data_IF_169765604431
#
_entry.id   IF_169765604431
#
_cell.length_a   1.000
_cell.length_b   1.000
_cell.length_c   1.000
_cell.angle_alpha   90.00
_cell.angle_beta   90.00
_cell.angle_gamma   90.00
#
_symmetry.space_group_name_H-M   'P 1'
#
loop_
_entity.id
_entity.type
_entity.pdbx_description
1 polymer ?
#
# COMPACT_ATOMS: atom_id res chain seq x y z
N UNK A 1 -30.35 -16.17 7.98
CA UNK A 1 -28.65 -15.20 7.73
C UNK A 1 -27.51 -16.85 7.13
N UNK A 2 -27.42 -16.34 5.58
CA UNK A 2 -26.15 -17.15 5.22
C UNK A 2 -24.89 -17.04 5.64
N UNK A 3 -23.90 -18.30 5.95
CA UNK A 3 -23.08 -18.12 6.79
C UNK A 3 -22.15 -18.59 5.84
N UNK A 4 -21.17 -17.63 4.86
CA UNK A 4 -19.91 -17.89 3.69
C UNK A 4 -18.69 -17.83 4.72
N UNK A 5 -17.71 -17.66 3.81
CA UNK A 5 -16.38 -17.60 4.07
C UNK A 5 -15.74 -19.33 5.04
N UNK A 6 -16.18 -20.62 4.92
CA UNK A 6 -15.97 -21.36 5.54
C UNK A 6 -15.86 -22.26 4.38
N UNK A 7 -14.79 -23.35 5.68
CA UNK A 7 -14.45 -24.28 4.20
C UNK A 7 -13.58 -24.16 3.06
N UNK A 8 -13.78 -24.54 2.07
CA UNK A 8 -13.39 -24.78 0.75
C UNK A 8 -14.07 -23.10 -0.01
N UNK A 9 -13.79 -22.16 0.56
CA UNK A 9 -14.03 -20.77 0.06
C UNK A 9 -13.32 -19.88 -0.02
N UNK A 10 -13.83 -18.61 -0.44
CA UNK A 10 -12.91 -17.40 -0.25
C UNK A 10 -13.32 -17.10 1.25
N UNK A 11 -12.36 -17.39 2.26
CA UNK A 11 -12.67 -18.05 3.45
C UNK A 11 -12.30 -16.17 4.25
N UNK A 12 -11.44 -15.29 3.68
CA UNK A 12 -11.30 -14.23 3.83
C UNK A 12 -10.77 -12.91 3.05
N UNK A 13 -12.16 -11.95 2.96
CA UNK A 13 -11.11 -10.97 2.14
C UNK A 13 -11.78 -9.46 3.06
N UNK A 14 -10.12 -9.61 3.34
CA UNK A 14 -9.78 -8.55 4.42
C UNK A 14 -9.17 -7.15 3.88
N UNK A 15 -9.37 -5.86 4.69
CA UNK A 15 -8.35 -4.75 4.23
C UNK A 15 -7.78 -3.72 5.20
N UNK A 16 -6.87 -3.08 4.49
CA UNK A 16 -6.25 -1.82 5.40
C UNK A 16 -7.28 -0.82 5.64
N UNK A 17 -7.16 0.40 6.35
CA UNK A 17 -8.18 1.26 6.62
C UNK A 17 -8.24 2.24 5.27
N UNK A 18 -7.10 2.62 4.74
CA UNK A 18 -7.01 2.66 3.29
C UNK A 18 -7.70 4.47 3.83
N UNK A 19 -8.10 5.32 2.57
CA UNK A 19 -8.69 6.32 2.98
C UNK A 19 -9.27 6.85 4.19
N UNK A 20 -9.87 5.93 4.97
CA UNK A 20 -10.88 6.13 6.26
C UNK A 20 -9.99 7.03 7.75
N UNK A 21 -8.41 6.35 7.58
CA UNK A 21 -7.72 6.25 8.86
C UNK A 21 -6.35 5.99 8.88
N UNK A 22 -5.59 5.68 7.61
CA UNK A 22 -4.56 5.68 6.89
C UNK A 22 -3.80 7.33 6.77
N UNK A 23 -2.85 7.77 7.66
CA UNK A 23 -1.86 8.52 7.27
C UNK A 23 -1.33 8.65 5.87
N UNK A 24 -0.94 7.13 5.19
CA UNK A 24 -0.06 7.15 3.74
C UNK A 24 -1.10 6.17 2.62
N UNK A 25 -2.12 6.41 2.78
CA UNK A 25 -2.88 5.54 1.72
C UNK A 25 -2.83 5.86 0.27
N UNK A 26 -2.34 5.25 -0.17
CA UNK A 26 -1.98 5.27 -2.06
C UNK A 26 -3.43 4.54 -2.55
N UNK A 27 -4.50 4.06 -2.33
CA UNK A 27 -5.81 4.06 -2.62
C UNK A 27 -6.42 3.22 -1.60
N UNK A 28 -8.11 3.55 -2.37
CA UNK A 28 -8.94 2.95 -1.70
C UNK A 28 -9.21 1.48 -1.34
N UNK A 29 -8.63 1.12 -0.10
CA UNK A 29 -8.32 -0.52 0.18
C UNK A 29 -9.80 -1.09 -0.06
N UNK A 30 -10.92 -0.48 0.73
CA UNK A 30 -12.43 -1.10 1.25
C UNK A 30 -13.30 -1.00 0.11
N UNK A 31 -13.07 0.34 -0.92
CA UNK A 31 -13.86 -0.16 -2.12
C UNK A 31 -13.53 -0.90 -3.20
N UNK A 32 -11.66 -1.08 -2.92
CA UNK A 32 -11.30 -2.55 -3.77
C UNK A 32 -12.07 -3.88 -3.65
N UNK A 33 -11.92 -3.96 -1.84
CA UNK A 33 -12.50 -5.19 -1.30
C UNK A 33 -14.05 -5.39 -1.77
N UNK A 34 -14.92 -3.83 -1.65
CA UNK A 34 -16.57 -4.35 -1.87
C UNK A 34 -16.38 -4.58 -3.14
N UNK A 35 -15.67 -4.13 -4.31
CA UNK A 35 -15.92 -4.28 -5.96
C UNK A 35 -15.32 -6.12 -5.71
N UNK A 36 -14.90 -6.65 -5.16
CA UNK A 36 -14.15 -7.82 -5.09
C UNK A 36 -15.02 -8.95 -4.74
N UNK A 37 -15.69 -8.25 -3.48
CA UNK A 37 -16.60 -9.11 -2.91
C UNK A 37 -18.36 -8.80 -3.98
N UNK A 38 -18.56 -7.93 -4.39
CA UNK A 38 -20.09 -8.31 -4.94
C UNK A 38 -19.65 -9.39 -6.43
N UNK A 39 -18.28 -9.19 -6.59
CA UNK A 39 -17.85 -10.39 -7.84
C UNK A 39 -18.04 -11.98 -7.17
N UNK A 40 -17.35 -11.66 -5.90
CA UNK A 40 -17.09 -13.18 -5.28
C UNK A 40 -18.00 -13.70 -4.25
N UNK A 41 -18.83 -13.14 -4.42
CA UNK A 41 -19.79 -13.77 -3.19
C UNK A 41 -20.97 -14.99 -3.59
N UNK A 42 -20.77 -15.45 -4.52
CA UNK A 42 -20.79 -16.67 -4.85
C UNK A 42 -19.71 -17.70 -4.32
N UNK A 43 -18.87 -17.65 -4.54
CA UNK A 43 -17.48 -18.19 -4.23
C UNK A 43 -17.54 -18.17 -2.43
N UNK A 44 -18.24 -17.20 -1.66
CA UNK A 44 -17.77 -16.97 -0.49
C UNK A 44 -18.62 -17.70 0.11
N UNK A 45 -20.37 -18.09 -0.43
CA UNK A 45 -21.46 -18.88 0.12
C UNK A 45 -21.27 -20.39 0.36
N UNK A 46 -21.00 -20.65 -1.36
CA UNK A 46 -21.04 -21.68 -1.52
C UNK A 46 -20.14 -23.25 -1.30
N UNK A 47 -19.07 -22.50 -0.94
CA UNK A 47 -17.85 -23.14 -0.21
C UNK A 47 -17.57 -24.63 -1.18
N UNK A 48 -17.26 -24.18 -2.78
CA UNK A 48 -17.40 -25.02 -3.99
C UNK A 48 -15.79 -24.82 -4.22
N UNK A 49 -15.22 -24.26 -4.16
CA UNK A 49 -13.55 -23.61 -4.31
C UNK A 49 -12.58 -25.28 -4.24
N UNK A 50 -11.86 -25.07 -5.34
CA UNK A 50 -10.43 -26.89 -4.57
C UNK A 50 -10.30 -26.18 -3.30
N UNK A 51 -9.59 -25.24 -2.84
CA UNK A 51 -9.26 -25.26 -1.67
C UNK A 51 -9.79 -23.83 -0.57
N UNK A 52 -9.52 -23.39 0.17
CA UNK A 52 -9.51 -21.90 1.21
C UNK A 52 -8.65 -21.00 0.48
N UNK A 53 -9.12 -19.39 0.26
CA UNK A 53 -8.55 -18.41 -0.04
C UNK A 53 -8.84 -17.43 0.42
N UNK A 54 -7.77 -16.82 0.88
CA UNK A 54 -7.43 -15.93 1.93
C UNK A 54 -6.73 -14.23 0.83
N UNK A 55 -7.52 -13.34 0.87
CA UNK A 55 -7.15 -12.14 -0.10
C UNK A 55 -7.27 -11.17 1.08
N UNK A 56 -5.92 -10.55 0.39
CA UNK A 56 -5.81 -9.60 1.89
C UNK A 56 -5.56 -7.73 0.45
N UNK A 57 -6.77 -6.88 1.01
CA UNK A 57 -5.86 -5.51 0.23
C UNK A 57 -5.48 -4.37 0.96
N UNK A 58 -4.42 -4.16 0.72
CA UNK A 58 -3.40 -3.00 1.51
C UNK A 58 -3.48 -1.60 0.80
N UNK A 59 -3.38 -0.71 1.56
CA UNK A 59 -3.97 1.12 0.58
C UNK A 59 -2.45 1.18 0.40
N UNK A 60 -1.66 0.98 1.03
CA UNK A 60 -0.13 1.12 0.48
C UNK A 60 0.90 -0.07 0.84
N UNK A 61 2.47 0.34 0.28
CA UNK A 61 3.56 -0.42 0.24
C UNK A 61 3.49 -1.57 1.67
N UNK A 62 3.52 -0.59 2.90
CA UNK A 62 3.32 -1.11 4.18
C UNK A 62 3.13 -2.15 4.41
N UNK A 63 1.56 -2.63 4.30
CA UNK A 63 0.96 -3.79 3.98
C UNK A 63 0.64 -4.30 5.35
N UNK A 64 0.10 -3.39 6.12
CA UNK A 64 -0.51 -4.15 7.59
C UNK A 64 -1.38 -4.87 7.54
N UNK A 65 -2.53 -5.10 6.29
CA UNK A 65 -3.73 -5.87 6.39
C UNK A 65 -2.38 -7.28 6.84
N UNK A 66 -1.47 -7.83 5.96
CA UNK A 66 -0.77 -8.86 5.94
C UNK A 66 -0.34 -9.63 4.73
N UNK A 67 -0.23 -10.61 4.70
CA UNK A 67 -0.32 -11.22 3.48
C UNK A 67 -1.36 -13.03 3.30
N UNK A 68 -2.34 -12.16 2.14
CA UNK A 68 -2.88 -13.63 2.16
C UNK A 68 -2.30 -14.43 1.07
N UNK A 69 -3.11 -15.28 0.93
CA UNK A 69 -3.16 -16.31 -0.43
C UNK A 69 -2.75 -15.40 -1.76
N UNK A 70 -3.53 -14.02 -1.78
CA UNK A 70 -3.59 -13.26 -3.13
C UNK A 70 -3.51 -11.95 -2.76
N UNK A 71 -2.39 -11.17 -2.08
CA UNK A 71 -2.58 -9.90 -1.61
C UNK A 71 -2.62 -8.47 -2.52
N UNK A 72 -3.35 -7.79 -2.76
CA UNK A 72 -3.43 -6.72 -3.42
C UNK A 72 -2.59 -5.52 -2.64
N UNK A 73 -1.96 -4.98 -3.24
CA UNK A 73 -1.44 -3.12 -2.57
C UNK A 73 -0.89 -2.12 -3.64
N UNK A 74 -0.64 -0.99 -3.01
CA UNK A 74 -0.37 0.29 -3.90
C UNK A 74 1.18 -0.10 -4.07
N UNK A 75 2.01 -0.16 -5.24
CA UNK A 75 3.37 0.20 -4.93
C UNK A 75 3.37 1.80 -5.78
N UNK A 76 4.61 2.34 -4.95
CA UNK A 76 4.92 3.55 -5.87
C UNK A 76 6.13 3.14 -6.48
N UNK A 77 6.05 3.54 -7.76
CA UNK A 77 7.38 2.93 -8.61
C UNK A 77 8.30 3.95 -8.81
N UNK A 78 8.26 5.36 -8.49
CA UNK A 78 8.98 6.55 -8.63
C UNK A 78 9.05 7.25 -7.39
N UNK A 79 10.35 7.92 -7.07
CA UNK A 79 10.07 9.04 -6.12
C UNK A 79 9.60 9.81 -5.86
N UNK A 80 8.98 10.62 -4.86
CA UNK A 80 8.13 12.02 -5.16
C UNK A 80 8.09 12.85 -5.31
N UNK A 81 7.45 13.78 -6.33
CA UNK A 81 7.83 15.09 -7.28
C UNK A 81 7.43 16.25 -5.94
N UNK A 82 8.13 16.74 -5.83
CA UNK A 82 8.69 18.25 -5.03
C UNK A 82 7.73 19.03 -6.02
N UNK A 83 6.94 19.94 -5.37
CA UNK A 83 6.42 21.43 -5.88
C UNK A 83 7.44 22.23 -4.95
N UNK A 84 8.44 22.70 -5.21
CA UNK A 84 9.68 23.85 -4.84
C UNK A 84 8.84 25.22 -4.29
N UNK A 85 7.81 25.38 -4.83
CA UNK A 85 6.97 26.60 -4.74
C UNK A 85 5.98 26.55 -3.47
N UNK A 86 5.51 25.27 -2.89
CA UNK A 86 4.86 25.63 -2.36
C UNK A 86 5.80 24.37 -0.91
N UNK A 87 6.44 24.33 -0.90
CA UNK A 87 7.26 23.48 0.21
C UNK A 87 7.33 24.38 1.37
N UNK A 88 8.09 25.98 1.38
CA UNK A 88 8.27 26.49 1.71
C UNK A 88 6.97 27.12 2.84
N UNK A 89 5.88 27.14 2.14
CA UNK A 89 4.57 27.12 3.28
C UNK A 89 3.96 26.68 3.87
N UNK A 90 3.70 25.11 3.35
CA UNK A 90 2.79 23.98 3.26
C UNK A 90 3.98 22.85 4.43
N UNK A 91 4.43 22.92 4.28
CA UNK A 91 5.72 22.02 4.60
C UNK A 91 6.10 22.07 6.26
N UNK A 92 6.19 21.46 6.80
CA UNK A 92 6.81 21.59 7.92
C UNK A 92 8.76 20.60 7.97
N UNK A 93 9.09 20.69 7.42
CA UNK A 93 10.12 20.54 6.94
C UNK A 93 11.40 19.73 7.79
N UNK A 94 11.44 19.81 9.01
CA UNK A 94 12.31 19.17 9.79
C UNK A 94 11.51 17.86 10.30
N UNK A 95 9.70 17.64 10.02
CA UNK A 95 9.27 16.82 10.39
C UNK A 95 9.66 16.02 8.92
N UNK A 96 8.72 16.15 8.30
CA UNK A 96 9.33 15.92 6.38
C UNK A 96 10.72 14.57 6.56
N UNK A 97 11.92 15.61 6.71
CA UNK A 97 13.23 15.00 7.04
C UNK A 97 13.51 13.73 8.33
N UNK A 98 12.67 14.05 9.18
CA UNK A 98 12.81 12.73 10.21
C UNK A 98 11.98 12.03 10.06
N UNK A 99 11.36 11.90 9.08
CA UNK A 99 9.98 10.65 8.80
C UNK A 99 10.50 9.73 8.00
N UNK A 100 11.26 10.51 7.33
CA UNK A 100 12.03 9.27 5.92
C UNK A 100 12.98 7.98 6.59
N UNK A 101 12.45 6.85 6.64
CA UNK A 101 13.03 5.47 7.50
C UNK A 101 14.41 5.50 6.86
N UNK A 102 14.99 5.91 5.47
CA UNK A 102 16.34 5.85 4.90
C UNK A 102 16.88 7.20 4.59
N UNK A 103 16.44 7.77 5.27
CA UNK A 103 16.85 9.49 5.47
C UNK A 103 17.45 9.81 3.46
N UNK A 104 16.76 9.57 2.90
CA UNK A 104 16.65 10.02 1.40
C UNK A 104 16.29 11.36 0.94
N UNK A 105 15.73 12.40 2.08
CA UNK A 105 15.06 13.40 2.52
C UNK A 105 16.18 14.57 3.05
N UNK A 106 16.38 15.13 2.64
CA UNK A 106 17.13 16.97 2.90
C UNK A 106 17.26 18.11 2.89
N UNK A 107 17.21 18.68 3.74
CA UNK A 107 16.84 20.01 3.32
C UNK A 107 17.61 21.10 1.92
N UNK A 108 17.12 21.61 1.31
CA UNK A 108 17.94 22.14 0.20
C UNK A 108 17.23 23.97 0.10
N UNK A 109 17.73 24.19 -0.76
CA UNK A 109 17.31 26.03 -1.21
C UNK A 109 17.54 25.29 -2.43
N UNK A 110 16.16 25.93 -3.03
CA UNK A 110 15.89 26.30 -4.90
C UNK A 110 15.65 27.82 -4.75
N UNK A 111 16.17 28.27 -6.13
CA UNK A 111 15.70 29.33 -6.43
C UNK A 111 15.52 30.62 -4.92
N UNK A 112 16.83 30.16 -4.14
CA UNK A 112 16.80 30.95 -2.91
C UNK A 112 15.78 31.04 -1.81
N UNK A 113 14.68 30.24 -2.06
CA UNK A 113 13.98 29.68 -0.92
C UNK A 113 13.73 28.17 -0.24
N UNK A 114 14.02 28.36 1.47
CA UNK A 114 13.80 26.88 1.26
C UNK A 114 13.45 25.48 0.71
N UNK A 115 13.40 24.44 0.46
CA UNK A 115 13.07 23.54 0.27
C UNK A 115 13.63 22.21 0.74
N UNK A 116 13.50 21.34 -0.08
CA UNK A 116 13.68 19.63 0.38
C UNK A 116 14.17 18.99 -1.16
N UNK A 117 15.09 18.13 -1.25
CA UNK A 117 15.82 17.29 -1.97
C UNK A 117 15.45 15.88 -1.76
N UNK A 118 15.53 14.80 -2.66
CA UNK A 118 15.33 13.51 -2.26
C UNK A 118 16.64 12.94 -2.88
N UNK A 119 17.06 12.27 -2.15
CA UNK A 119 18.12 11.05 -2.87
C UNK A 119 17.18 10.44 -3.24
N UNK A 120 16.99 10.11 -5.14
CA UNK A 120 16.37 9.00 -5.61
C UNK A 120 17.26 7.83 -5.45
N UNK A 121 18.54 7.60 -5.01
CA UNK A 121 19.08 6.39 -5.07
C UNK A 121 18.80 5.73 -3.81
N UNK A 122 18.45 6.74 -2.77
CA UNK A 122 18.17 6.01 -1.79
C UNK A 122 16.78 5.63 -1.25
N UNK A 123 15.72 6.51 -1.97
CA UNK A 123 14.44 6.57 -1.73
C UNK A 123 13.69 4.73 -2.37
N UNK A 124 13.19 4.23 -1.23
CA UNK A 124 12.01 3.17 -0.82
C UNK A 124 10.42 3.73 -1.59
N UNK A 125 10.28 4.57 -2.02
CA UNK A 125 9.24 4.98 -2.51
C UNK A 125 8.06 4.74 -1.26
N UNK A 126 7.88 4.75 -0.22
CA UNK A 126 7.70 4.37 0.96
C UNK A 126 6.01 5.15 1.06
N UNK A 127 6.10 6.48 0.69
CA UNK A 127 4.91 7.40 0.60
C UNK A 127 4.76 8.38 1.99
N UNK A 128 5.83 8.13 2.99
CA UNK A 128 5.61 8.18 4.49
C UNK A 128 6.04 10.08 4.27
N UNK A 129 6.77 10.61 3.02
CA UNK A 129 7.14 11.97 3.27
C UNK A 129 5.63 12.73 3.14
N UNK A 130 4.68 12.38 2.13
CA UNK A 130 3.52 13.07 1.52
C UNK A 130 2.39 13.50 2.82
N UNK A 131 2.33 13.04 3.81
CA UNK A 131 1.48 13.39 4.96
C UNK A 131 1.57 14.62 5.67
N UNK A 132 3.08 15.14 5.85
CA UNK A 132 3.59 16.49 6.67
C UNK A 132 4.02 17.42 5.32
N UNK A 133 3.96 16.67 4.23
CA UNK A 133 4.01 18.09 3.02
C UNK A 133 3.30 17.07 2.03
N UNK A 134 2.18 17.53 1.75
CA UNK A 134 1.29 17.23 0.64
C UNK A 134 1.59 17.72 -1.20
N UNK A 135 2.96 19.03 -0.76
CA UNK A 135 3.61 18.92 -1.97
C UNK A 135 4.70 17.87 -2.69
N UNK A 136 5.05 17.25 -1.63
CA UNK A 136 5.75 16.04 -2.05
C UNK A 136 4.82 14.91 -3.06
N UNK A 137 4.62 14.91 -3.92
CA UNK A 137 3.20 14.03 -4.50
C UNK A 137 3.95 12.66 -5.23
N UNK A 138 3.45 11.78 -4.59
CA UNK A 138 3.75 10.34 -5.05
C UNK A 138 2.59 8.88 -5.17
N UNK A 139 1.20 10.02 -5.07
CA UNK A 139 0.23 9.49 -5.31
C UNK A 139 -0.36 9.79 -6.69
N UNK A 140 -0.30 9.79 -7.35
CA UNK A 140 -0.37 10.08 -8.87
C UNK A 140 -0.49 8.70 -9.54
N UNK A 141 -0.88 8.75 -11.03
CA UNK A 141 -0.72 7.41 -11.61
C UNK A 141 0.20 7.65 -12.14
N UNK A 142 1.53 8.06 -12.09
CA UNK A 142 2.82 8.05 -12.71
C UNK A 142 3.45 7.85 -11.84
N UNK A 143 3.23 7.49 -10.66
CA UNK A 143 4.44 6.80 -9.60
C UNK A 143 3.58 6.20 -8.92
N UNK A 144 2.29 5.79 -9.11
CA UNK A 144 1.24 4.14 -8.16
C UNK A 144 0.53 3.52 -8.82
N UNK A 145 0.81 2.33 -8.60
CA UNK A 145 0.51 1.28 -9.42
C UNK A 145 -0.12 0.62 -8.20
N UNK A 146 -1.61 -0.32 -8.78
CA UNK A 146 -1.79 -1.10 -8.06
C UNK A 146 -0.89 -3.04 -8.16
N UNK A 147 -0.56 -3.40 -7.50
CA UNK A 147 0.36 -4.85 -7.54
C UNK A 147 -0.52 -6.12 -6.69
N UNK A 148 -0.88 -7.05 -7.72
CA UNK A 148 -1.19 -8.14 -6.93
C UNK A 148 -0.28 -9.43 -7.32
N UNK A 149 -0.33 -10.23 -5.80
CA UNK A 149 0.85 -10.60 -5.41
C UNK A 149 0.26 -12.20 -5.11
N UNK A 150 0.64 -13.29 -5.48
CA UNK A 150 0.07 -14.50 -5.29
C UNK A 150 0.68 -15.32 -5.13
N UNK A 151 0.42 -16.60 -4.33
CA UNK A 151 0.78 -17.15 -3.28
C UNK A 151 1.70 -17.10 -2.25
N UNK A 152 2.59 -17.51 -1.96
CA UNK A 152 3.29 -17.35 -0.19
C UNK A 152 2.52 -18.12 0.87
N UNK A 153 3.46 -18.19 1.92
CA UNK A 153 3.06 -19.20 2.87
C UNK A 153 4.14 -18.40 4.57
N UNK A 154 3.24 -18.32 5.65
CA UNK A 154 3.63 -17.83 6.55
C UNK A 154 4.10 -19.76 6.88
N UNK A 155 5.26 -20.03 7.45
CA UNK A 155 5.81 -21.12 8.36
C UNK A 155 4.33 -22.19 8.89
N UNK A 156 4.67 -23.45 9.02
CA UNK A 156 3.88 -24.25 9.28
C UNK A 156 4.38 -25.54 10.43
N UNK A 157 3.73 -26.54 10.53
CA UNK A 157 4.98 -27.94 11.21
C UNK A 157 4.97 -28.31 10.32
N UNK A 158 4.65 -28.07 8.53
CA UNK A 158 5.02 -28.97 7.30
C UNK A 158 5.28 -28.54 6.21
N UNK A 159 5.28 -27.33 5.96
CA UNK A 159 5.82 -26.15 5.53
C UNK A 159 7.07 -24.71 5.99
N UNK A 160 8.43 -24.58 5.25
CA UNK A 160 8.96 -23.47 5.42
C UNK A 160 8.06 -22.26 4.70
N UNK A 161 8.21 -21.00 5.25
CA UNK A 161 7.78 -19.57 4.97
C UNK A 161 8.11 -19.98 3.26
N UNK A 162 7.15 -18.48 2.17
CA UNK A 162 7.73 -18.78 1.06
C UNK A 162 7.66 -17.29 0.66
N UNK A 163 7.70 -16.59 -0.32
CA UNK A 163 7.38 -15.21 -0.59
C UNK A 163 6.54 -15.69 -1.30
N UNK A 164 5.67 -14.42 -1.46
CA UNK A 164 4.63 -14.19 -2.85
C UNK A 164 5.52 -13.55 -4.46
N UNK A 165 4.74 -14.10 -5.22
CA UNK A 165 5.05 -13.26 -6.36
C UNK A 165 4.30 -12.41 -7.25
N UNK A 166 5.07 -11.38 -7.60
CA UNK A 166 4.40 -10.44 -8.17
C UNK A 166 3.78 -10.66 -9.14
N UNK A 167 2.31 -10.76 -9.87
CA UNK A 167 1.51 -11.05 -10.70
C UNK A 167 1.21 -9.75 -11.97
N UNK A 168 0.97 -8.85 -11.18
CA UNK A 168 0.47 -7.82 -11.98
C UNK A 168 0.90 -6.25 -11.37
#
# INVERSE_FOLDING_TARGET
>A
FIVGGTANSVATLSHTQGWLHCDIPGTDASGVVKSMMDELITEFKECNMPNRVHITTSCCQINCGGQGDIAINVQHTKPPRIDHTQVGNVCERPSVVARCPVAAIRPAMVDGKPSLEVDEKKCICCGACYPPCPPMQINDAEHSKLAIWVGGNHSNARSKPTFQRLVA
#
